data_IF_472821905559
#
_entry.id   IF_472821905559
#
_cell.length_a   1.000
_cell.length_b   1.000
_cell.length_c   1.000
_cell.angle_alpha   90.00
_cell.angle_beta   90.00
_cell.angle_gamma   90.00
#
_symmetry.space_group_name_H-M   'P 1'
#
loop_
_entity.id
_entity.type
_entity.pdbx_description
1 polymer ?
#
# COMPACT_ATOMS: atom_id res chain seq x y z
N UNK A 1 -5.03 3.08 -11.03
CA UNK A 1 -3.66 2.76 -10.54
C UNK A 1 -3.41 1.87 -11.02
N UNK A 2 -3.64 0.38 -11.46
CA UNK A 2 -3.28 -0.32 -12.38
C UNK A 2 -4.29 -0.18 -13.59
N UNK A 3 -3.51 -0.03 -14.98
CA UNK A 3 -4.15 -0.24 -16.09
C UNK A 3 -3.34 -1.76 -16.60
N UNK A 4 -4.17 -2.25 -17.83
CA UNK A 4 -4.07 -3.15 -18.22
C UNK A 4 -2.26 -3.38 -18.20
N UNK A 5 -1.76 -1.89 -18.72
CA UNK A 5 -0.16 -1.67 -19.21
C UNK A 5 0.66 -1.79 -17.89
N UNK A 6 0.38 -1.52 -16.68
CA UNK A 6 0.91 -1.31 -15.86
C UNK A 6 1.05 -2.60 -15.02
N UNK A 7 -0.63 -3.72 -15.12
CA UNK A 7 -0.54 -4.89 -14.92
C UNK A 7 0.63 -5.86 -15.42
N UNK A 8 0.48 -6.00 -16.54
CA UNK A 8 1.21 -6.22 -17.55
C UNK A 8 2.40 -6.23 -17.30
N UNK A 9 3.45 -5.08 -17.25
CA UNK A 9 4.78 -5.16 -16.68
C UNK A 9 4.85 -5.45 -15.43
N UNK A 10 4.28 -5.26 -14.35
CA UNK A 10 4.11 -6.21 -13.09
C UNK A 10 4.48 -7.59 -13.36
N UNK A 11 3.66 -8.00 -13.70
CA UNK A 11 3.96 -9.47 -14.29
C UNK A 11 5.13 -9.80 -15.18
N UNK A 12 5.17 -9.71 -16.00
CA UNK A 12 6.11 -9.70 -16.88
C UNK A 12 8.09 -9.29 -16.27
N UNK A 13 7.58 -8.38 -14.99
CA UNK A 13 8.92 -8.20 -14.34
C UNK A 13 9.21 -9.40 -12.75
N UNK A 14 8.11 -10.25 -12.70
CA UNK A 14 7.62 -11.29 -11.83
C UNK A 14 7.29 -10.62 -10.05
N UNK A 15 6.75 -9.18 -10.39
CA UNK A 15 6.53 -8.28 -8.96
C UNK A 15 4.72 -8.41 -8.76
N UNK A 16 4.31 -9.65 -9.67
CA UNK A 16 2.52 -9.53 -9.18
C UNK A 16 2.22 -11.12 -9.26
N UNK A 17 1.36 -11.03 -7.87
CA UNK A 17 1.40 -12.28 -8.08
C UNK A 17 -0.31 -12.77 -6.84
N UNK A 18 -1.17 -13.27 -7.68
CA UNK A 18 -2.41 -12.59 -7.15
C UNK A 18 -2.85 -14.26 -6.04
N UNK A 19 -1.82 -14.95 -5.01
CA UNK A 19 -2.10 -15.09 -4.16
C UNK A 19 -2.71 -14.61 -3.22
N UNK A 20 -4.14 -15.21 -2.54
CA UNK A 20 -4.14 -14.23 -1.55
C UNK A 20 -3.68 -14.59 -0.23
N UNK A 21 -3.30 -13.14 0.59
CA UNK A 21 -2.62 -13.20 1.70
C UNK A 21 -3.86 -12.42 2.59
N UNK A 22 -4.24 -13.31 3.20
CA UNK A 22 -4.94 -12.86 4.61
C UNK A 22 -4.32 -11.97 5.26
N UNK A 23 -3.59 -11.35 5.85
CA UNK A 23 -3.01 -10.44 6.69
C UNK A 23 -2.93 -9.13 5.68
N UNK A 24 -2.63 -9.05 4.42
CA UNK A 24 -2.63 -7.79 3.86
C UNK A 24 -4.63 -7.70 3.70
N UNK A 25 -5.19 -8.55 3.31
CA UNK A 25 -6.50 -8.39 3.30
C UNK A 25 -6.95 -7.51 4.70
N UNK A 26 -6.67 -8.13 5.67
CA UNK A 26 -6.83 -7.39 7.54
C UNK A 26 -6.61 -5.90 7.05
N UNK A 27 -5.25 -5.32 6.47
CA UNK A 27 -4.96 -4.41 6.68
C UNK A 27 -5.74 -3.16 5.79
N UNK A 28 -6.17 -4.04 4.34
CA UNK A 28 -7.36 -3.28 3.37
C UNK A 28 -8.70 -2.91 4.34
N UNK A 29 -8.62 -3.90 5.28
CA UNK A 29 -10.23 -3.93 5.25
C UNK A 29 -9.59 -2.54 7.05
N UNK A 30 -9.02 -2.54 8.10
CA UNK A 30 -8.57 -1.93 8.80
C UNK A 30 -8.37 -0.60 8.32
N UNK A 31 -8.07 -0.18 7.42
CA UNK A 31 -7.81 0.97 6.42
C UNK A 31 -8.83 1.48 5.97
N UNK A 32 -10.21 0.71 6.34
CA UNK A 32 -11.40 1.08 5.45
C UNK A 32 -11.39 1.33 4.10
N UNK A 33 -10.79 0.28 3.21
CA UNK A 33 -10.28 0.57 1.33
C UNK A 33 -11.13 -0.62 0.86
N UNK A 34 -11.98 0.31 -0.10
CA UNK A 34 -12.72 -0.77 -0.64
C UNK A 34 -11.98 -1.53 -1.84
N UNK A 35 -12.45 -2.98 -1.33
CA UNK A 35 -11.32 -4.29 -1.87
C UNK A 35 -11.47 -3.82 -3.48
N UNK A 36 -12.30 -3.00 -4.21
CA UNK A 36 -12.17 -3.37 -5.66
C UNK A 36 -11.19 -2.33 -6.13
N UNK A 37 -11.04 -1.29 -5.54
CA UNK A 37 -10.31 -0.33 -6.12
C UNK A 37 -8.70 -0.45 -6.46
N UNK A 38 -8.75 0.21 -7.38
CA UNK A 38 -6.70 -0.04 -7.82
C UNK A 38 -5.89 -0.07 -7.15
N UNK A 39 -6.19 0.86 -6.05
CA UNK A 39 -5.30 0.70 -4.34
C UNK A 39 -5.43 -0.58 -3.97
N UNK A 40 -6.36 -1.05 -3.30
CA UNK A 40 -6.13 -2.13 -2.87
C UNK A 40 -5.66 -3.87 -3.82
N UNK A 41 -6.19 -3.29 -4.84
CA UNK A 41 -5.97 -4.28 -6.15
C UNK A 41 -4.04 -4.19 -5.97
N UNK A 42 -3.93 -3.22 -6.00
CA UNK A 42 -2.01 -2.70 -6.07
C UNK A 42 -1.68 -3.25 -4.85
N UNK A 43 -1.99 -3.04 -3.59
CA UNK A 43 -1.13 -3.71 -2.18
C UNK A 43 -1.43 -4.93 -1.89
N UNK A 44 -2.11 -5.89 -2.37
CA UNK A 44 -2.96 -7.11 -2.17
C UNK A 44 -1.95 -7.82 -3.50
N UNK A 45 -1.89 -7.51 -4.84
CA UNK A 45 -1.31 -8.76 -5.60
C UNK A 45 -0.03 -8.08 -5.72
N UNK A 46 1.01 -6.99 -5.24
CA UNK A 46 2.13 -7.05 -5.35
C UNK A 46 3.31 -7.48 -4.17
N UNK A 47 4.38 -7.66 -4.87
CA UNK A 47 5.41 -8.72 -3.78
C UNK A 47 6.23 -8.05 -3.18
N UNK A 48 6.67 -6.89 -3.27
CA UNK A 48 7.56 -6.03 -3.22
C UNK A 48 7.41 -4.94 -1.89
N UNK A 49 8.19 -4.75 -1.39
CA UNK A 49 7.99 -3.15 -0.34
C UNK A 49 7.91 -2.00 -1.10
N UNK A 50 8.90 -1.73 -1.80
CA UNK A 50 9.07 -0.66 -2.92
C UNK A 50 9.09 -0.78 -4.09
N UNK A 51 8.60 0.10 -5.07
CA UNK A 51 8.78 0.12 -6.18
C UNK A 51 9.19 1.52 -7.04
N UNK A 52 10.84 1.49 -6.86
CA UNK A 52 11.61 2.58 -7.38
C UNK A 52 11.84 2.70 -8.72
N UNK A 53 11.82 4.07 -9.28
CA UNK A 53 12.15 4.25 -10.34
C UNK A 53 13.03 5.81 -10.68
N UNK A 54 13.94 5.82 -10.70
CA UNK A 54 14.94 7.71 -10.96
C UNK A 54 14.44 8.05 -9.54
N UNK A 55 13.95 8.87 -9.82
CA UNK A 55 13.11 9.91 -8.30
C UNK A 55 11.87 10.07 -8.14
N UNK A 56 11.41 8.62 -8.22
CA UNK A 56 9.94 8.33 -7.33
C UNK A 56 9.90 7.05 -6.88
N UNK A 57 9.73 7.02 -5.53
CA UNK A 57 8.85 5.38 -5.06
C UNK A 57 7.73 5.16 -4.90
N UNK A 58 6.80 4.13 -5.23
CA UNK A 58 5.47 3.63 -4.64
C UNK A 58 5.97 2.75 -3.95
N UNK A 59 4.89 2.54 -2.50
CA UNK A 59 4.93 1.66 -1.69
C UNK A 59 3.97 0.38 -1.58
N UNK A 60 4.25 -0.39 -1.18
CA UNK A 60 3.24 -0.92 -0.67
C UNK A 60 2.89 -1.14 0.71
N UNK A 61 1.59 -0.59 1.17
CA UNK A 61 1.02 -0.11 2.34
C UNK A 61 0.59 -1.23 3.31
N UNK A 62 0.42 -2.21 2.68
CA UNK A 62 0.06 -3.58 3.18
C UNK A 62 1.15 -4.00 3.85
N UNK A 63 2.58 -3.92 3.36
CA UNK A 63 3.64 -4.32 3.75
C UNK A 63 4.38 -3.54 4.95
N UNK A 64 4.12 -2.32 4.46
CA UNK A 64 4.46 -1.47 5.61
C UNK A 64 3.48 -1.41 6.97
N UNK A 65 2.21 -1.76 6.71
CA UNK A 65 1.35 -1.79 7.79
C UNK A 65 1.84 -2.69 8.93
N UNK A 66 2.51 -4.10 8.23
CA UNK A 66 2.71 -5.27 9.24
C UNK A 66 4.07 -5.42 9.22
N UNK A 67 4.76 -4.52 8.96
CA UNK A 67 6.08 -4.62 8.94
C UNK A 67 6.97 -3.40 9.74
N UNK A 68 5.78 -2.43 10.21
CA UNK A 68 6.63 -1.25 10.78
C UNK A 68 5.57 -0.33 11.45
N UNK A 69 5.99 0.54 12.23
CA UNK A 69 4.82 1.51 12.76
C UNK A 69 4.30 2.25 12.34
N UNK A 70 3.38 1.88 10.98
CA UNK A 70 2.87 2.33 10.21
C UNK A 70 1.19 3.08 10.77
N UNK A 71 0.79 2.16 11.68
CA UNK A 71 -0.67 2.70 12.61
C UNK A 71 -0.21 3.57 13.47
N UNK A 72 0.69 3.83 14.27
CA UNK A 72 0.91 4.79 15.27
C UNK A 72 1.40 5.92 14.71
N UNK A 73 2.06 5.95 13.03
CA UNK A 73 2.39 7.16 12.58
C UNK A 73 1.38 7.93 11.58
N UNK A 74 0.16 7.17 11.57
CA UNK A 74 -1.16 7.59 10.80
C UNK A 74 -1.84 8.29 12.16
N UNK A 75 -2.24 7.72 13.36
CA UNK A 75 -2.46 8.66 14.21
C UNK A 75 -1.57 9.59 14.90
N UNK A 76 -0.67 9.29 15.10
CA UNK A 76 0.30 10.73 15.42
C UNK A 76 -0.14 11.68 14.19
N UNK A 77 0.78 11.61 12.72
CA UNK A 77 0.17 12.34 12.12
C UNK A 77 -1.31 12.81 11.52
N UNK A 78 -2.46 12.40 11.81
CA UNK A 78 -3.82 12.86 11.99
C UNK A 78 -4.05 13.87 13.09
N UNK A 79 -3.54 13.11 14.15
CA UNK A 79 -3.62 14.23 15.11
C UNK A 79 -2.89 15.05 15.27
N UNK A 80 -1.64 15.31 14.54
CA UNK A 80 -0.70 16.62 15.00
C UNK A 80 -1.18 17.80 13.72
N UNK A 81 -1.58 17.02 12.43
CA UNK A 81 -2.18 17.98 11.11
C UNK A 81 -3.54 18.15 11.16
N UNK A 82 -4.46 17.21 12.09
CA UNK A 82 -5.54 17.83 11.88
C UNK A 82 -6.40 17.26 10.98
N UNK A 83 -5.60 16.26 10.30
CA UNK A 83 -6.27 15.54 9.49
C UNK A 83 -7.32 14.61 9.47
N UNK A 84 -8.59 14.53 8.44
CA UNK A 84 -9.44 13.62 8.51
C UNK A 84 -8.94 11.92 9.10
N UNK A 85 -9.32 11.02 9.68
CA UNK A 85 -9.32 9.77 9.74
C UNK A 85 -9.18 8.91 8.57
N UNK A 86 -9.66 9.32 7.41
CA UNK A 86 -9.57 8.68 5.81
C UNK A 86 -8.17 8.82 5.43
N UNK A 87 -7.74 10.05 5.94
CA UNK A 87 -6.36 10.30 5.10
C UNK A 87 -4.80 9.61 5.44
N UNK A 88 -4.48 8.59 4.94
CA UNK A 88 -3.53 7.46 5.32
C UNK A 88 -2.36 8.35 4.15
N UNK A 89 -1.32 7.91 4.59
CA UNK A 89 0.27 8.09 4.47
C UNK A 89 0.48 6.94 3.10
N UNK A 90 0.95 7.34 2.12
CA UNK A 90 1.61 6.75 0.85
C UNK A 90 2.95 6.93 1.23
N UNK A 91 3.64 7.21 1.45
CA UNK A 91 5.19 7.62 1.81
C UNK A 91 5.69 7.91 2.94
N UNK A 92 6.57 7.85 3.01
CA UNK A 92 7.64 8.61 4.11
C UNK A 92 6.86 7.79 5.71
N UNK A 93 7.27 6.76 5.52
CA UNK A 93 7.26 5.33 6.57
C UNK A 93 8.61 5.44 7.64
N UNK A 94 9.53 6.37 7.35
CA UNK A 94 10.97 6.24 7.98
C UNK A 94 10.20 7.02 9.46
N UNK A 95 10.84 5.52 10.40
CA UNK A 95 10.59 5.27 11.90
C UNK A 95 11.38 4.92 12.67
#
# INVERSE_FOLDING_TARGET
MLTEKVKNYLIEADLYDETDDTSYQKVIEELNIDASTAFADFNLNTNSATFSRQLYDIYNVCWFAINSTYFEQIEWMQSALKLPQEYIPLDSFEG
#
